data_IF_290177327102
#
_entry.id   IF_290177327102
#
_cell.length_a   1.000
_cell.length_b   1.000
_cell.length_c   1.000
_cell.angle_alpha   90.00
_cell.angle_beta   90.00
_cell.angle_gamma   90.00
#
_symmetry.space_group_name_H-M   'P 1'
#
loop_
_entity.id
_entity.type
_entity.pdbx_description
1 polymer ?
#
# COMPACT_ATOMS: atom_id res chain seq x y z
N UNK A 1 14.10 -45.04 10.81
CA UNK A 1 13.08 -43.67 10.22
C UNK A 1 12.91 -42.59 11.10
N UNK A 2 13.30 -42.93 12.92
CA UNK A 2 13.36 -41.80 13.80
C UNK A 2 13.55 -40.50 13.42
N UNK A 3 15.08 -40.65 12.52
CA UNK A 3 15.84 -39.58 12.09
C UNK A 3 15.23 -38.79 10.95
N UNK A 4 14.75 -39.24 10.17
CA UNK A 4 14.35 -38.73 8.92
C UNK A 4 12.82 -37.99 9.87
N UNK A 5 11.99 -38.06 10.50
CA UNK A 5 11.06 -37.33 10.87
C UNK A 5 11.80 -35.87 11.57
N UNK A 6 13.07 -35.83 12.82
CA UNK A 6 13.87 -35.24 13.06
C UNK A 6 14.45 -33.96 12.15
N UNK A 7 14.84 -34.45 10.98
CA UNK A 7 15.49 -33.76 10.16
C UNK A 7 14.65 -32.89 9.19
N UNK A 8 13.44 -33.61 9.04
CA UNK A 8 12.32 -32.67 8.27
C UNK A 8 11.44 -31.76 9.00
N UNK A 9 11.51 -31.94 10.70
CA UNK A 9 10.92 -31.33 11.64
C UNK A 9 11.74 -30.02 11.68
N UNK A 10 13.19 -29.85 11.64
CA UNK A 10 14.15 -29.25 11.86
C UNK A 10 14.05 -28.71 10.54
N UNK A 11 14.00 -28.72 9.11
CA UNK A 11 13.72 -28.03 7.61
C UNK A 11 12.67 -27.37 7.85
N UNK A 12 11.49 -27.91 8.69
CA UNK A 12 10.29 -27.32 8.59
C UNK A 12 10.39 -26.26 10.00
N UNK A 13 10.86 -25.92 10.79
CA UNK A 13 10.82 -25.22 11.45
C UNK A 13 11.93 -24.09 11.14
N UNK A 14 13.32 -24.35 10.44
CA UNK A 14 13.89 -23.25 9.68
C UNK A 14 12.89 -22.60 8.60
N UNK A 15 12.20 -23.55 7.86
CA UNK A 15 11.36 -22.18 6.67
C UNK A 15 10.14 -21.67 7.18
N UNK A 16 9.80 -22.09 8.48
CA UNK A 16 8.71 -21.01 9.23
C UNK A 16 9.59 -19.92 9.97
N UNK A 17 10.78 -19.98 10.46
CA UNK A 17 11.09 -18.92 10.92
C UNK A 17 12.03 -17.86 9.91
N UNK A 18 12.25 -18.28 8.50
CA UNK A 18 12.79 -17.89 7.46
C UNK A 18 11.25 -17.01 6.60
N UNK A 19 10.15 -17.23 6.52
CA UNK A 19 8.85 -17.15 5.73
C UNK A 19 8.26 -16.41 7.15
N UNK A 20 8.64 -15.87 8.38
CA UNK A 20 8.14 -14.75 9.12
C UNK A 20 9.50 -13.90 9.19
N UNK A 21 10.44 -13.88 9.21
CA UNK A 21 11.59 -13.04 9.07
C UNK A 21 11.23 -11.91 7.43
N UNK A 22 10.93 -12.68 6.50
CA UNK A 22 11.06 -12.21 5.15
C UNK A 22 9.54 -11.36 5.28
N UNK A 23 8.35 -11.69 6.24
CA UNK A 23 7.02 -11.14 6.34
C UNK A 23 6.95 -9.94 6.96
N UNK A 24 7.38 -10.06 8.04
CA UNK A 24 7.91 -8.47 8.70
C UNK A 24 7.57 -7.01 8.64
N UNK A 25 9.41 -7.14 7.51
CA UNK A 25 9.56 -6.05 7.23
C UNK A 25 8.23 -5.05 6.44
N UNK A 26 7.51 -5.62 5.73
CA UNK A 26 6.48 -5.30 5.04
C UNK A 26 5.25 -5.18 5.38
N UNK A 27 4.52 -5.60 6.67
CA UNK A 27 3.65 -5.34 7.16
C UNK A 27 4.11 -4.21 8.18
N UNK A 28 5.08 -3.92 8.80
CA UNK A 28 6.06 -2.60 9.35
C UNK A 28 5.99 -1.53 8.26
N UNK A 29 5.93 -1.34 6.91
CA UNK A 29 5.68 -0.64 6.11
C UNK A 29 4.60 -0.64 5.72
N UNK A 30 3.95 -1.40 5.66
CA UNK A 30 2.34 -0.82 5.97
C UNK A 30 2.04 -0.38 6.21
N UNK A 31 1.49 -0.93 8.26
CA UNK A 31 1.56 0.21 9.17
C UNK A 31 1.90 1.58 9.38
N UNK A 32 2.99 1.99 8.83
CA UNK A 32 3.57 2.68 8.64
C UNK A 32 3.05 4.09 7.84
N UNK A 33 2.53 3.23 6.56
CA UNK A 33 2.14 3.54 5.16
C UNK A 33 0.46 4.27 6.15
N UNK A 34 -0.61 3.20 6.58
CA UNK A 34 -1.71 3.47 7.23
C UNK A 34 -1.80 4.68 7.91
N UNK A 35 -0.75 4.52 9.15
CA UNK A 35 -0.65 5.92 9.41
C UNK A 35 -0.27 7.40 9.08
N UNK A 36 0.84 7.65 8.36
CA UNK A 36 0.70 8.64 7.55
C UNK A 36 -0.36 9.22 6.29
N UNK A 37 -0.97 7.85 5.87
CA UNK A 37 -2.50 8.26 5.19
C UNK A 37 -3.66 8.63 6.41
N UNK A 38 -3.45 8.36 7.58
CA UNK A 38 -4.91 8.43 8.82
C UNK A 38 -4.30 9.70 9.08
N UNK A 39 -3.22 10.08 9.26
CA UNK A 39 -2.79 11.35 9.84
C UNK A 39 -2.93 12.83 8.82
N UNK A 40 -2.76 12.48 7.67
CA UNK A 40 -3.11 13.07 6.31
C UNK A 40 -4.57 13.58 6.10
N UNK A 41 -5.35 12.29 5.84
CA UNK A 41 -6.91 12.80 5.98
C UNK A 41 -7.62 12.97 7.11
N UNK A 42 -7.38 12.65 8.76
CA UNK A 42 -7.55 13.66 9.70
C UNK A 42 -7.34 14.91 9.69
N UNK A 43 -6.32 15.63 8.85
CA UNK A 43 -6.27 17.01 8.25
C UNK A 43 -6.64 17.45 7.85
N UNK A 44 -7.44 16.20 6.74
CA UNK A 44 -8.34 17.42 5.92
C UNK A 44 -9.45 16.99 6.00
N UNK A 45 -10.49 16.81 7.49
CA UNK A 45 -11.38 16.57 7.99
C UNK A 45 -11.77 15.38 7.83
N UNK A 46 -11.48 14.19 6.89
CA UNK A 46 -11.74 12.78 6.84
C UNK A 46 -12.16 12.22 8.68
N UNK A 47 -12.94 12.03 8.79
CA UNK A 47 -13.27 10.97 10.14
C UNK A 47 -13.16 9.46 10.17
N UNK A 48 -13.99 9.00 9.58
CA UNK A 48 -13.78 7.50 9.35
C UNK A 48 -13.04 6.75 7.48
N UNK A 49 -11.88 7.36 7.40
CA UNK A 49 -11.51 7.08 6.34
C UNK A 49 -11.11 5.23 6.30
N UNK A 50 -11.41 4.39 5.38
CA UNK A 50 -11.11 3.25 5.28
C UNK A 50 -10.00 2.89 4.45
N UNK A 51 -8.85 2.37 4.69
CA UNK A 51 -7.73 1.75 3.73
C UNK A 51 -8.13 0.60 3.21
N UNK A 52 -8.61 0.62 1.72
CA UNK A 52 -9.04 -0.39 1.23
C UNK A 52 -7.69 -1.44 0.76
N UNK A 53 -6.78 -0.52 0.17
CA UNK A 53 -5.53 -1.22 -0.55
C UNK A 53 -4.28 -0.56 -0.36
N UNK A 54 -3.04 -0.92 -0.25
CA UNK A 54 -1.95 -0.45 -0.11
C UNK A 54 -0.95 -1.67 -1.08
N UNK A 55 -0.45 -0.28 -2.15
CA UNK A 55 0.56 -1.16 -3.13
C UNK A 55 2.12 0.02 -2.71
N UNK A 56 2.93 -1.02 -2.99
CA UNK A 56 4.34 -0.17 -2.53
C UNK A 56 5.13 -1.00 -3.48
N UNK A 57 6.08 0.05 -4.14
CA UNK A 57 7.19 -0.08 -5.09
C UNK A 57 8.29 0.90 -5.11
N UNK A 58 9.53 0.74 -4.98
CA UNK A 58 10.69 1.41 -5.04
C UNK A 58 10.75 2.60 -4.36
N UNK A 59 10.19 2.58 -3.40
CA UNK A 59 10.45 3.63 -2.22
C UNK A 59 8.98 4.55 -2.45
N UNK A 60 7.87 4.17 -3.31
CA UNK A 60 6.77 4.63 -3.19
C UNK A 60 5.48 3.71 -3.11
N UNK A 61 4.38 4.61 -2.51
CA UNK A 61 3.23 4.04 -2.12
C UNK A 61 2.11 4.23 -2.50
N UNK A 62 1.12 3.59 -2.92
CA UNK A 62 -0.59 4.12 -3.30
C UNK A 62 -1.35 3.48 -2.35
N UNK A 63 -2.10 4.48 -1.61
CA UNK A 63 -3.14 4.00 -0.75
C UNK A 63 -4.26 4.62 -1.38
N UNK A 64 -5.46 3.44 -1.29
CA UNK A 64 -7.03 3.58 -1.78
C UNK A 64 -7.55 3.53 0.00
N UNK A 65 -7.85 5.05 0.20
CA UNK A 65 -8.79 5.01 1.18
C UNK A 65 -10.42 5.24 0.40
N UNK A 66 -11.49 5.17 1.47
CA UNK A 66 -12.88 5.35 1.23
C UNK A 66 -13.11 6.39 2.41
N UNK A 67 -14.01 7.54 2.50
CA UNK A 67 -14.90 8.26 3.44
C UNK A 67 -15.98 8.81 2.59
N UNK A 68 -16.62 8.36 2.58
CA UNK A 68 -18.29 8.95 1.53
C UNK A 68 -17.71 8.97 -0.09
N UNK A 69 -16.44 8.98 0.06
CA UNK A 69 -15.81 9.34 -1.41
C UNK A 69 -14.30 8.11 -1.16
N UNK A 70 -13.99 7.64 -2.83
CA UNK A 70 -13.28 6.81 -3.08
C UNK A 70 -11.85 7.95 -3.17
N UNK A 71 -10.49 8.20 -2.31
CA UNK A 71 -9.66 9.28 -2.42
C UNK A 71 -8.28 7.66 -2.80
N UNK A 72 -7.22 8.70 -3.92
CA UNK A 72 -6.41 8.09 -3.63
C UNK A 72 -5.06 8.65 -3.13
N UNK A 73 -4.36 8.29 -2.55
CA UNK A 73 -3.07 8.70 -2.18
C UNK A 73 -1.54 8.57 -2.08
N UNK A 74 -0.96 9.34 -2.79
CA UNK A 74 0.72 8.82 -3.30
C UNK A 74 1.29 9.30 -2.16
N UNK A 75 1.95 8.29 -2.00
CA UNK A 75 3.04 8.32 -0.53
C UNK A 75 4.49 8.43 -1.17
N UNK A 76 5.52 8.80 -0.69
CA UNK A 76 7.22 8.29 -1.11
C UNK A 76 7.47 8.57 -0.02
N UNK A 77 8.78 7.57 0.07
CA UNK A 77 9.60 7.17 1.43
C UNK A 77 10.41 8.74 1.31
N UNK A 78 10.70 9.51 2.75
CA UNK A 78 11.52 10.26 2.85
C UNK A 78 12.68 10.26 4.12
N UNK A 79 13.78 10.27 3.97
CA UNK A 79 14.47 9.38 5.48
C UNK A 79 13.70 8.58 6.30
N UNK A 80 13.42 7.49 5.58
CA UNK A 80 12.58 6.39 6.38
C UNK A 80 11.16 6.57 6.63
N UNK A 81 10.69 7.70 6.52
CA UNK A 81 9.16 8.13 6.57
C UNK A 81 8.45 8.27 5.64
N UNK A 82 6.86 7.90 5.49
CA UNK A 82 6.19 8.03 4.35
C UNK A 82 5.71 9.13 4.52
N UNK A 83 5.89 9.93 3.28
CA UNK A 83 4.85 11.16 3.32
C UNK A 83 3.90 11.41 2.21
N UNK A 84 2.64 11.65 2.17
CA UNK A 84 2.11 11.88 1.45
C UNK A 84 1.82 13.47 0.34
N UNK A 85 2.12 12.75 -0.77
CA UNK A 85 2.80 14.09 -1.94
C UNK A 85 1.79 14.69 -2.75
N UNK A 86 0.92 13.61 -2.71
CA UNK A 86 -0.51 14.19 -3.50
C UNK A 86 -1.44 13.47 -3.14
N UNK A 87 -2.85 13.75 -3.42
CA UNK A 87 -3.96 12.87 -3.25
C UNK A 87 -5.12 13.23 -4.48
N UNK A 88 -5.75 12.48 -4.71
CA UNK A 88 -6.74 12.73 -5.80
C UNK A 88 -8.55 12.10 -5.38
N UNK A 89 -9.17 12.53 -5.85
CA UNK A 89 -10.51 11.79 -6.00
C UNK A 89 -10.48 10.61 -7.38
N UNK A 90 -10.20 9.29 -7.35
CA UNK A 90 -10.30 8.49 -8.30
C UNK A 90 -11.25 8.73 -9.69
N UNK A 91 -11.87 9.36 -9.84
CA UNK A 91 -12.48 10.21 -11.02
C UNK A 91 -11.60 10.45 -12.16
N UNK A 92 -10.43 10.78 -12.31
CA UNK A 92 -9.43 11.25 -13.38
C UNK A 92 -7.96 10.44 -12.93
N UNK A 93 -7.36 9.38 -13.60
CA UNK A 93 -6.45 9.24 -13.52
C UNK A 93 -5.41 10.12 -14.37
N UNK A 94 -5.37 10.61 -15.26
CA UNK A 94 -5.03 11.95 -15.68
C UNK A 94 -4.46 12.95 -14.55
N UNK A 95 -5.30 13.50 -13.70
CA UNK A 95 -4.98 14.34 -12.51
C UNK A 95 -3.71 14.25 -11.37
N UNK A 96 -3.91 12.37 -11.20
CA UNK A 96 -2.56 11.82 -10.69
C UNK A 96 -1.37 12.09 -11.63
N UNK A 97 -0.79 11.88 -12.70
CA UNK A 97 -0.25 12.56 -13.26
C UNK A 97 0.21 13.32 -13.63
N UNK A 98 -0.59 13.98 -13.86
CA UNK A 98 -0.33 15.84 -13.80
C UNK A 98 0.23 17.08 -12.58
N UNK A 99 -0.20 16.12 -11.46
CA UNK A 99 0.51 16.16 -10.27
C UNK A 99 1.52 16.18 -9.82
N UNK A 100 2.10 14.97 -9.91
CA UNK A 100 3.30 14.65 -9.34
C UNK A 100 4.43 14.57 -10.27
N UNK A 101 4.80 15.55 -11.28
CA UNK A 101 6.19 15.51 -12.26
C UNK A 101 7.19 15.12 -12.04
N UNK A 102 7.24 14.69 -10.38
CA UNK A 102 8.30 14.06 -9.53
C UNK A 102 8.91 12.25 -9.43
N UNK A 103 7.25 11.80 -10.44
CA UNK A 103 7.51 10.31 -10.43
C UNK A 103 7.65 9.60 -11.94
N UNK A 104 8.77 8.71 -11.58
CA UNK A 104 8.86 8.36 -12.62
C UNK A 104 7.85 7.41 -13.28
N UNK A 105 7.24 7.56 -14.64
CA UNK A 105 6.24 6.29 -15.46
C UNK A 105 6.19 4.91 -14.95
N UNK A 106 7.63 4.17 -14.73
CA UNK A 106 6.88 2.72 -14.62
C UNK A 106 6.44 2.47 -13.28
N UNK A 107 6.69 3.69 -12.42
CA UNK A 107 6.43 3.61 -11.04
C UNK A 107 4.56 3.48 -10.84
N UNK A 108 4.22 4.43 -11.52
CA UNK A 108 2.62 4.38 -12.14
C UNK A 108 2.37 2.99 -12.64
N UNK A 109 2.63 2.37 -13.10
CA UNK A 109 2.44 1.05 -13.95
C UNK A 109 2.77 0.10 -13.05
N UNK A 110 4.05 0.00 -12.38
CA UNK A 110 4.11 -0.97 -11.43
C UNK A 110 2.56 -0.84 -10.00
N UNK A 111 2.42 0.47 -9.66
CA UNK A 111 1.75 0.76 -8.50
C UNK A 111 0.28 0.34 -9.24
N UNK A 112 -0.10 -0.10 -9.96
CA UNK A 112 -1.31 -0.54 -10.80
C UNK A 112 -2.78 0.35 -10.50
N UNK A 113 -2.52 1.92 -10.43
CA UNK A 113 -3.37 3.27 -10.20
C UNK A 113 -4.70 2.29 -10.97
N UNK A 114 -5.75 2.21 -10.12
CA UNK A 114 -6.97 2.08 -10.47
C UNK A 114 -7.58 3.34 -11.80
N UNK A 115 -8.08 2.56 -12.89
CA UNK A 115 -8.36 3.89 -13.54
C UNK A 115 -10.11 4.21 -13.45
N UNK A 116 -10.44 5.59 -13.72
CA UNK A 116 -11.37 6.52 -13.44
C UNK A 116 -12.77 5.33 -14.00
N UNK A 117 -13.75 5.09 -13.10
CA UNK A 117 -14.37 4.02 -12.98
C UNK A 117 -14.57 3.06 -12.69
N UNK A 118 -13.52 2.46 -12.21
CA UNK A 118 -13.26 0.92 -11.65
C UNK A 118 -13.80 0.80 -10.47
N UNK A 119 -13.75 1.93 -9.53
CA UNK A 119 -14.36 1.39 -7.84
C UNK A 119 -15.55 2.76 -7.79
N UNK A 120 -16.27 3.47 -8.36
CA UNK A 120 -17.59 3.35 -8.67
C UNK A 120 -18.69 2.53 -8.98
N UNK A 121 -18.20 1.32 -9.34
CA UNK A 121 -19.03 -0.34 -9.36
C UNK A 121 -18.17 -0.87 -8.66
N UNK A 122 -18.36 -0.93 -6.97
CA UNK A 122 -18.25 -2.53 -6.37
C UNK A 122 -19.70 -3.44 -6.57
N UNK A 123 -19.11 -3.61 -7.61
CA UNK A 123 -20.22 -4.73 -7.80
C UNK A 123 -19.17 -5.93 -6.83
N UNK A 124 -19.62 -6.44 -5.26
CA UNK A 124 -19.50 -7.13 -4.29
C UNK A 124 -20.45 -8.63 -4.80
N UNK A 125 -19.59 -9.30 -5.55
CA UNK A 125 -20.98 -10.48 -5.49
C UNK A 125 -20.68 -11.00 -4.03
#
# INVERSE_FOLDING_TARGET
MRWLLALFGLLFALLVVAALWQSLPQEREREAIRQAVRDYLAKLFYTKPQILNIRIADGYATALAYDFETIVLFLRKRQGKWEVVTHGNLLTRETIRLKDKGVPDRIFDQLQIPKAGTIGGATFE
#
